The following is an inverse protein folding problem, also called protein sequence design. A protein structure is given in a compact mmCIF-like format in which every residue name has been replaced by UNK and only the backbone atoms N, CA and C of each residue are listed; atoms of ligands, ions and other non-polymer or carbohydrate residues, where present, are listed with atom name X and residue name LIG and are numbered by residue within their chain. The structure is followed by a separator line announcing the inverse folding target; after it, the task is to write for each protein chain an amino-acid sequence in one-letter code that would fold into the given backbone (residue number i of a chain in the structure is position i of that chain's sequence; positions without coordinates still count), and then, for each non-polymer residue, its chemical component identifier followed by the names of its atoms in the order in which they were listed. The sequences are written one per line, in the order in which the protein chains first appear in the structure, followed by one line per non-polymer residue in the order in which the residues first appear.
data_IF_116174192822
#
_entry.id   IF_116174192822
#
_cell.length_a   1.000
_cell.length_b   1.000
_cell.length_c   1.000
_cell.angle_alpha   90.00
_cell.angle_beta   90.00
_cell.angle_gamma   90.00
#
_symmetry.space_group_name_H-M   'P 1'
#
loop_
_entity.id
_entity.type
_entity.pdbx_description
1 polymer ?
#
# COMPACT_ATOMS: atom_id res chain seq x y z
N UNK A 1 6.90 3.20 13.89
CA UNK A 1 5.26 3.16 13.47
C UNK A 1 5.18 2.23 12.76
N UNK A 2 5.96 1.82 12.17
CA UNK A 2 6.23 0.15 11.58
C UNK A 2 5.78 -0.93 12.15
N UNK A 3 6.16 -1.17 13.66
CA UNK A 3 5.28 -1.80 14.80
C UNK A 3 4.09 -2.03 14.80
N UNK A 4 3.62 -0.57 15.01
CA UNK A 4 2.45 0.06 15.49
C UNK A 4 1.27 -0.35 14.37
N UNK A 5 1.80 -0.20 13.05
CA UNK A 5 1.09 -0.15 11.42
C UNK A 5 0.63 -1.58 11.48
N UNK A 6 1.74 -2.43 11.92
CA UNK A 6 1.71 -4.11 11.57
C UNK A 6 1.04 -4.59 12.66
N UNK A 7 0.55 -4.01 13.89
CA UNK A 7 0.25 -4.67 14.96
C UNK A 7 0.82 -5.17 16.04
N UNK A 8 2.55 -5.55 16.13
CA UNK A 8 3.32 -5.90 16.50
C UNK A 8 2.92 -5.01 18.28
N UNK A 9 2.82 -3.45 18.37
CA UNK A 9 2.66 -2.98 19.82
C UNK A 9 1.04 -2.25 19.59
N UNK A 10 0.75 -2.10 20.86
CA UNK A 10 -0.37 -1.12 20.49
C UNK A 10 -0.55 0.07 20.32
N UNK A 11 -1.58 1.35 20.33
CA UNK A 11 -0.98 2.54 20.36
C UNK A 11 -0.50 3.12 21.55
N UNK A 12 -1.11 2.87 22.77
CA UNK A 12 -0.36 3.16 24.03
C UNK A 12 0.63 2.87 23.80
N UNK A 13 1.26 1.73 23.52
CA UNK A 13 3.07 1.86 23.39
C UNK A 13 3.65 2.24 22.45
N UNK A 14 3.53 2.70 21.08
CA UNK A 14 3.60 3.68 20.25
C UNK A 14 3.83 4.96 20.70
N UNK A 15 2.58 5.80 21.31
CA UNK A 15 2.66 7.21 21.69
C UNK A 15 3.72 7.18 23.10
N UNK A 16 3.61 6.25 23.55
CA UNK A 16 4.88 6.00 25.12
C UNK A 16 6.29 6.14 24.40
N UNK A 17 6.46 5.29 23.30
CA UNK A 17 7.88 5.60 22.58
C UNK A 17 8.36 6.61 21.86
N UNK A 18 7.17 7.09 20.99
CA UNK A 18 7.02 8.55 20.50
C UNK A 18 7.25 9.70 21.34
N UNK A 19 6.90 9.94 22.67
CA UNK A 19 6.78 10.71 23.59
C UNK A 19 8.48 11.22 23.60
N UNK A 20 9.59 10.26 23.68
CA UNK A 20 10.81 10.47 23.90
C UNK A 20 11.25 11.41 22.70
N UNK A 21 11.09 11.17 21.52
CA UNK A 21 11.21 11.76 20.34
C UNK A 21 10.17 13.39 20.30
N UNK A 22 9.62 13.55 20.80
CA UNK A 22 8.22 14.48 21.51
C UNK A 22 9.26 15.99 21.51
N UNK A 23 10.16 17.06 20.88
CA UNK A 23 10.71 17.69 21.29
C UNK A 23 10.84 19.22 20.95
N UNK A 24 10.64 20.07 21.13
CA UNK A 24 10.95 21.54 20.78
C UNK A 24 9.14 22.04 20.62
N UNK A 25 8.43 21.35 21.43
CA UNK A 25 7.09 22.09 21.60
C UNK A 25 6.25 21.21 20.41
N UNK A 26 6.47 19.71 19.81
CA UNK A 26 6.26 18.57 18.94
C UNK A 26 5.01 17.79 20.29
N UNK A 27 4.35 17.04 19.83
CA UNK A 27 3.45 16.09 20.78
C UNK A 27 3.57 14.83 20.28
N UNK A 28 3.70 13.84 21.06
CA UNK A 28 3.59 12.47 20.21
C UNK A 28 2.27 11.77 19.57
N UNK A 29 1.29 12.92 19.70
CA UNK A 29 -0.22 12.55 18.67
C UNK A 29 0.42 13.48 17.54
N UNK A 30 1.23 14.76 17.07
CA UNK A 30 2.15 15.43 15.77
C UNK A 30 2.94 14.40 15.05
N UNK A 31 3.26 13.55 15.79
CA UNK A 31 4.82 12.37 15.32
C UNK A 31 3.82 11.42 14.88
N UNK A 32 2.73 11.18 15.28
CA UNK A 32 1.84 9.95 15.12
C UNK A 32 1.01 10.43 13.75
N UNK A 33 0.30 12.02 13.89
CA UNK A 33 -0.06 12.22 12.45
C UNK A 33 1.08 12.54 11.26
N UNK A 34 2.38 12.98 11.54
CA UNK A 34 3.15 12.80 10.70
C UNK A 34 3.66 11.88 10.10
N UNK A 35 3.53 10.68 11.02
CA UNK A 35 4.00 9.22 10.44
C UNK A 35 2.90 8.34 10.31
N UNK A 36 1.60 8.46 9.90
CA UNK A 36 0.61 8.06 9.77
C UNK A 36 0.86 8.69 8.10
N UNK A 37 0.36 7.39 7.00
CA UNK A 37 -0.03 7.84 5.86
C UNK A 37 -1.40 8.40 5.81
N UNK A 38 -1.29 9.19 4.75
CA UNK A 38 -2.47 10.00 4.56
C UNK A 38 -2.89 9.50 2.74
N UNK A 39 -3.71 8.36 3.29
CA UNK A 39 -5.13 7.42 2.09
C UNK A 39 -5.10 8.51 1.63
N UNK A 40 -5.80 9.66 1.83
CA UNK A 40 -6.84 10.29 0.92
C UNK A 40 -5.85 10.95 -0.58
N UNK A 41 -4.35 10.69 -0.11
CA UNK A 41 -3.22 11.10 -1.45
C UNK A 41 -2.64 9.67 -1.74
N UNK A 42 -3.56 8.50 -1.09
CA UNK A 42 -2.61 7.35 -2.10
C UNK A 42 -3.44 7.28 -3.53
N UNK A 43 -4.13 7.58 -3.83
CA UNK A 43 -5.23 7.77 -5.60
C UNK A 43 -3.81 8.64 -6.16
N UNK A 44 -3.08 8.23 -6.84
CA UNK A 44 -2.28 9.23 -7.91
C UNK A 44 -2.38 8.80 -8.81
N UNK A 45 -3.18 7.86 -9.65
CA UNK A 45 -4.21 7.57 -10.79
C UNK A 45 -5.67 6.94 -10.45
N UNK A 46 -6.65 7.28 -11.35
CA UNK A 46 -7.97 6.86 -11.39
C UNK A 46 -7.90 5.65 -11.75
N UNK A 47 -8.85 4.74 -11.34
CA UNK A 47 -9.45 3.78 -12.22
C UNK A 47 -9.86 3.72 -13.41
N UNK A 48 -10.63 4.79 -13.58
CA UNK A 48 -11.06 5.11 -14.93
C UNK A 48 -9.83 5.85 -15.64
N UNK A 49 -8.59 5.77 -15.38
CA UNK A 49 -8.09 6.57 -16.87
C UNK A 49 -8.12 5.81 -17.70
N UNK A 50 -8.37 6.98 -18.85
CA UNK A 50 -8.53 6.02 -20.04
C UNK A 50 -7.37 5.80 -20.67
N UNK A 51 -5.82 5.73 -20.23
CA UNK A 51 -4.69 5.41 -20.57
C UNK A 51 -4.47 3.95 -20.12
N UNK A 52 -5.62 3.22 -19.45
CA UNK A 52 -5.04 2.07 -18.67
C UNK A 52 -6.27 1.50 -19.13
N UNK A 53 -5.89 0.07 -19.05
CA UNK A 53 -7.57 -1.20 -19.29
C UNK A 53 -7.05 -1.99 -17.29
N UNK A 54 -7.62 -2.01 -16.66
CA UNK A 54 -7.74 -2.28 -15.69
C UNK A 54 -8.83 -3.38 -15.40
N UNK A 55 -8.22 -4.98 -14.80
CA UNK A 55 -9.61 -6.11 -14.69
C UNK A 55 -8.22 -7.08 -13.72
N UNK A 56 -9.71 -7.88 -13.46
CA UNK A 56 -9.59 -9.01 -12.47
C UNK A 56 -8.98 -10.16 -13.13
N UNK A 57 -8.13 -10.73 -12.77
CA UNK A 57 -8.29 -12.10 -13.63
C UNK A 57 -7.60 -13.48 -12.71
N UNK A 58 -8.12 -14.41 -13.14
CA UNK A 58 -7.54 -15.62 -12.42
C UNK A 58 -6.05 -16.33 -12.57
N UNK A 59 -5.28 -16.86 -12.14
CA UNK A 59 -4.09 -17.45 -12.70
C UNK A 59 -3.74 -19.08 -12.02
N UNK A 60 -3.15 -20.07 -12.24
CA UNK A 60 -3.39 -21.16 -11.84
C UNK A 60 -1.70 -20.92 -10.99
N UNK A 61 -2.01 -21.17 -9.51
CA UNK A 61 -0.63 -21.59 -8.67
C UNK A 61 -0.97 -22.85 -8.32
N UNK A 62 -0.37 -23.81 -8.82
CA UNK A 62 -0.49 -25.45 -8.51
C UNK A 62 0.02 -25.70 -6.82
N UNK A 63 1.32 -24.76 -6.59
CA UNK A 63 2.16 -25.00 -5.18
C UNK A 63 1.25 -24.15 -4.41
N UNK A 64 0.62 -23.39 -4.73
CA UNK A 64 -0.33 -22.39 -3.82
C UNK A 64 -1.76 -22.69 -3.82
N UNK A 65 -2.74 -21.43 -3.67
CA UNK A 65 -3.78 -21.55 -3.66
C UNK A 65 -4.66 -21.94 -4.55
N UNK A 66 -4.40 -22.69 -5.19
CA UNK A 66 -5.12 -23.08 -6.73
C UNK A 66 -5.09 -22.05 -7.49
N UNK A 67 -6.70 -21.50 -7.39
CA UNK A 67 -6.58 -20.15 -8.43
C UNK A 67 -6.66 -18.69 -7.69
N UNK A 68 -5.37 -18.46 -7.97
CA UNK A 68 -4.73 -16.73 -7.23
C UNK A 68 -6.21 -15.73 -8.36
N UNK A 69 -6.02 -14.82 -7.60
CA UNK A 69 -7.53 -13.50 -8.16
C UNK A 69 -6.30 -12.41 -8.23
N UNK A 70 -5.62 -12.19 -9.31
CA UNK A 70 -4.76 -10.72 -9.74
C UNK A 70 -5.22 -9.68 -10.02
N UNK A 71 -4.72 -8.43 -9.80
CA UNK A 71 -5.79 -7.37 -10.19
C UNK A 71 -4.34 -6.86 -11.70
N UNK A 72 -4.93 -6.79 -12.76
CA UNK A 72 -4.23 -6.38 -14.10
C UNK A 72 -4.57 -5.60 -14.32
N UNK A 73 -3.16 -4.71 -14.85
CA UNK A 73 -3.42 -3.46 -15.67
C UNK A 73 -2.72 -3.12 -16.77
N UNK A 74 -2.97 -2.80 -17.94
CA UNK A 74 -2.35 -2.52 -19.23
C UNK A 74 -2.43 -1.19 -19.63
N UNK A 75 -1.58 -0.96 -20.63
CA UNK A 75 -1.83 0.19 -21.28
C UNK A 75 -3.10 -0.27 -22.22
N UNK A 76 -4.32 1.24 -22.30
CA UNK A 76 -5.00 1.04 -23.24
C UNK A 76 -4.37 1.15 -24.89
N UNK A 77 -3.49 1.51 -25.15
CA UNK A 77 -2.61 1.67 -26.55
C UNK A 77 -1.40 0.68 -26.25
N UNK A 78 -1.46 0.06 -26.75
CA UNK A 78 0.06 -1.39 -26.50
C UNK A 78 0.03 -1.71 -28.26
N UNK A 79 1.12 -1.08 -28.45
CA UNK A 79 1.93 -2.03 -29.73
C UNK A 79 2.75 -3.41 -29.70
N UNK A 80 2.03 -4.28 -30.15
CA UNK A 80 2.74 -5.56 -30.06
C UNK A 80 3.45 -5.88 -28.25
N UNK A 81 3.95 -6.90 -27.99
CA UNK A 81 4.48 -7.44 -26.89
C UNK A 81 4.95 -6.15 -26.10
N UNK A 82 4.38 -6.02 -24.97
CA UNK A 82 5.69 -5.76 -23.82
C UNK A 82 6.17 -6.23 -22.34
N UNK A 83 7.01 -5.66 -21.99
CA UNK A 83 7.30 -6.50 -20.80
C UNK A 83 6.13 -6.31 -19.75
N UNK A 84 6.41 -6.94 -18.60
CA UNK A 84 5.77 -6.64 -17.43
C UNK A 84 6.35 -6.65 -16.32
N UNK A 85 5.27 -5.91 -15.19
CA UNK A 85 5.89 -5.64 -13.76
C UNK A 85 4.89 -6.72 -12.89
N UNK A 86 5.70 -7.26 -11.73
CA UNK A 86 4.79 -8.34 -11.04
C UNK A 86 4.95 -7.41 -9.83
N UNK A 87 3.32 -6.90 -9.16
CA UNK A 87 3.77 -5.87 -8.28
C UNK A 87 3.55 -6.91 -7.04
N UNK A 88 4.04 -6.78 -5.80
CA UNK A 88 3.46 -7.86 -4.51
C UNK A 88 3.23 -6.77 -3.22
N UNK A 89 2.14 -6.87 -2.69
CA UNK A 89 1.22 -5.89 -1.66
C UNK A 89 1.82 -6.17 -0.72
N UNK A 90 2.43 -5.42 0.71
CA UNK A 90 2.25 -5.98 1.58
C UNK A 90 0.82 -6.00 2.49
N UNK A 91 0.33 -6.68 3.27
CA UNK A 91 -0.88 -7.27 3.85
C UNK A 91 -1.06 -6.49 4.59
#
# INVERSE_FOLDING_TARGET
YDYYAHGKISKREFLNLAAKYAVGGMTALALFDLLKPNYALATQVEFTDPEIVAEYITYPSPNGHGEVRGYLVKPAKMSGKTPAVVVVHEN
#
